data_IF_854013254495
#
_entry.id   IF_854013254495
#
_cell.length_a   1.000
_cell.length_b   1.000
_cell.length_c   1.000
_cell.angle_alpha   90.00
_cell.angle_beta   90.00
_cell.angle_gamma   90.00
#
_symmetry.space_group_name_H-M   'P 1'
#
loop_
_entity.id
_entity.type
_entity.pdbx_description
1 polymer ?
#
# COMPACT_ATOMS: atom_id res chain seq x y z
N UNK A 1 2.11 14.53 8.11
CA UNK A 1 0.80 14.12 8.78
C UNK A 1 1.08 13.71 10.52
N UNK A 2 -0.04 13.93 11.06
CA UNK A 2 -0.12 13.77 12.54
C UNK A 2 -1.06 12.38 12.92
N UNK A 3 -0.63 11.25 13.87
CA UNK A 3 -1.52 10.64 14.31
C UNK A 3 -3.30 11.10 14.52
N UNK A 4 -3.32 12.04 15.39
CA UNK A 4 -4.79 12.65 15.26
C UNK A 4 -5.43 12.95 14.44
N UNK A 5 -4.53 13.44 12.96
CA UNK A 5 -5.05 13.72 11.63
C UNK A 5 -5.57 12.56 10.96
N UNK A 6 -4.91 11.09 11.07
CA UNK A 6 -5.39 9.70 10.14
C UNK A 6 -6.68 9.47 11.12
N UNK A 7 -6.71 9.37 12.22
CA UNK A 7 -8.41 8.91 12.20
C UNK A 7 -9.37 10.07 12.33
N UNK A 8 -8.96 11.05 11.50
CA UNK A 8 -10.15 12.48 11.33
C UNK A 8 -9.94 11.76 9.53
N UNK A 9 -9.08 11.91 8.54
CA UNK A 9 -8.95 11.09 7.69
C UNK A 9 -9.89 10.05 7.33
N UNK A 10 -9.34 8.88 8.69
CA UNK A 10 -9.90 7.36 7.84
C UNK A 10 -11.66 7.79 7.91
N UNK A 11 -12.16 8.56 8.99
CA UNK A 11 -13.90 8.67 9.03
C UNK A 11 -14.57 10.04 7.97
N UNK A 12 -13.55 9.97 7.22
CA UNK A 12 -13.87 11.00 6.02
C UNK A 12 -14.05 10.11 4.77
N UNK A 13 -12.80 9.19 4.74
CA UNK A 13 -12.20 7.87 3.61
C UNK A 13 -13.42 7.28 3.74
N UNK A 14 -14.17 6.64 4.95
CA UNK A 14 -14.40 5.71 5.02
C UNK A 14 -15.83 5.62 4.08
N UNK A 15 -16.39 6.83 4.03
CA UNK A 15 -17.65 6.76 3.13
C UNK A 15 -17.19 6.83 1.50
N UNK A 16 -15.94 7.03 1.03
CA UNK A 16 -15.40 7.29 -0.76
C UNK A 16 -14.90 5.96 -0.58
N UNK A 17 -14.48 5.46 -1.87
CA UNK A 17 -13.95 4.74 -2.61
C UNK A 17 -12.68 4.66 -2.31
N UNK A 18 -11.92 5.64 -1.36
CA UNK A 18 -10.52 5.73 -1.41
C UNK A 18 -9.46 4.61 -1.19
N UNK A 19 -8.53 4.27 -2.02
CA UNK A 19 -7.20 3.74 -2.09
C UNK A 19 -6.46 4.09 -2.44
N UNK A 20 -5.61 3.91 -1.25
CA UNK A 20 -3.89 4.28 -1.17
C UNK A 20 -3.30 2.79 -1.71
N UNK A 21 -2.27 3.23 -2.44
CA UNK A 21 -1.35 1.87 -2.93
C UNK A 21 0.16 2.82 -3.06
N UNK A 22 1.17 1.46 -2.43
CA UNK A 22 2.01 1.98 -2.61
C UNK A 22 3.12 0.79 -2.66
N UNK A 23 4.20 0.50 -3.36
CA UNK A 23 5.91 -0.01 -2.95
C UNK A 23 6.49 -0.44 -2.25
N UNK A 24 6.56 -1.47 -0.51
CA UNK A 24 7.31 -1.15 0.58
C UNK A 24 8.52 -1.06 -0.03
N UNK A 25 8.89 -2.20 -1.41
CA UNK A 25 9.97 -2.47 -1.45
C UNK A 25 9.90 -3.40 -3.05
N UNK A 26 10.87 -3.04 -3.59
CA UNK A 26 11.17 -3.74 -4.77
C UNK A 26 12.94 -4.41 -4.91
N UNK A 27 12.97 -5.83 -5.11
CA UNK A 27 14.79 -5.97 -5.44
C UNK A 27 14.58 -6.35 -6.44
N UNK A 28 15.99 -6.30 -7.11
CA UNK A 28 16.17 -7.32 -8.35
C UNK A 28 16.58 -8.53 -7.41
N UNK A 29 16.49 -9.83 -8.37
CA UNK A 29 16.97 -11.11 -7.40
C UNK A 29 17.84 -11.70 -8.54
N UNK A 30 18.80 -12.06 -7.77
CA UNK A 30 19.81 -12.45 -8.92
C UNK A 30 20.20 -13.75 -9.72
N UNK A 31 19.98 -13.46 -10.72
CA UNK A 31 20.31 -14.23 -11.97
C UNK A 31 18.82 -13.39 -13.32
N UNK A 32 18.92 -13.98 -14.04
CA UNK A 32 17.83 -14.17 -14.86
C UNK A 32 16.34 -13.63 -14.46
N UNK A 33 16.00 -13.24 -13.38
CA UNK A 33 14.70 -14.07 -12.63
C UNK A 33 14.19 -12.99 -12.04
N UNK A 34 14.15 -11.58 -12.77
CA UNK A 34 13.50 -10.68 -12.68
C UNK A 34 13.41 -9.98 -11.21
N UNK A 35 11.95 -9.24 -10.96
CA UNK A 35 12.06 -8.34 -9.46
C UNK A 35 10.88 -8.80 -8.48
N UNK A 36 11.08 -9.05 -7.15
CA UNK A 36 10.72 -9.27 -5.95
C UNK A 36 10.08 -7.84 -5.85
N UNK A 37 8.49 -7.70 -5.80
CA UNK A 37 7.69 -6.40 -5.27
C UNK A 37 7.42 -6.94 -4.15
N UNK A 38 7.11 -5.78 -3.16
CA UNK A 38 6.29 -6.05 -1.90
C UNK A 38 5.03 -4.93 -1.82
N UNK A 39 4.09 -4.53 -1.82
CA UNK A 39 3.13 -3.76 -2.26
C UNK A 39 1.48 -3.96 -1.66
N UNK A 40 1.57 -2.63 -1.14
CA UNK A 40 0.23 -2.14 -0.32
C UNK A 40 -1.15 -1.66 -0.81
N UNK A 41 -2.26 -1.86 -0.31
CA UNK A 41 -3.42 -1.06 -0.73
C UNK A 41 -4.10 -0.80 0.71
N UNK A 42 -4.08 0.32 1.15
CA UNK A 42 -5.06 0.80 2.69
C UNK A 42 -5.79 1.27 2.03
N UNK A 43 -7.18 0.70 2.35
CA UNK A 43 -8.31 1.48 2.35
C UNK A 43 -9.01 1.63 3.96
N UNK A 44 -10.16 3.07 3.88
CA UNK A 44 -10.43 3.36 5.09
C UNK A 44 -11.56 2.08 5.13
N UNK A 45 -12.27 2.01 6.69
CA UNK A 45 -12.96 1.44 7.15
C UNK A 45 -14.05 2.44 8.24
N UNK A 46 -15.03 2.15 8.19
CA UNK A 46 -15.61 3.16 10.15
C UNK A 46 -14.46 3.02 11.28
N UNK A 47 -14.29 1.75 11.55
CA UNK A 47 -13.38 1.62 12.95
C UNK A 47 -12.24 1.35 12.83
N UNK A 48 -11.83 1.05 11.52
CA UNK A 48 -10.03 0.90 11.03
C UNK A 48 -9.78 0.64 9.80
N UNK A 49 -8.86 0.43 9.75
CA UNK A 49 -7.98 0.88 7.81
C UNK A 49 -7.85 -0.87 7.60
N UNK A 50 -8.14 -1.35 6.85
CA UNK A 50 -8.03 -2.06 5.85
C UNK A 50 -6.49 -2.37 4.91
N UNK A 51 -6.03 -3.58 5.79
CA UNK A 51 -4.70 -3.17 4.80
C UNK A 51 -4.85 -4.68 3.90
N UNK A 52 -4.59 -4.63 2.70
CA UNK A 52 -4.31 -5.91 1.83
C UNK A 52 -2.38 -6.16 0.98
N UNK A 53 -2.07 -6.55 1.51
CA UNK A 53 -0.61 -6.81 1.36
C UNK A 53 -0.88 -7.90 0.36
N UNK A 54 0.06 -7.66 -0.64
CA UNK A 54 1.04 -8.54 -2.24
C UNK A 54 2.39 -8.74 -2.40
N UNK A 55 2.92 -9.64 -2.09
CA UNK A 55 4.46 -10.13 -2.23
C UNK A 55 4.33 -10.19 -4.11
N UNK A 56 4.74 -10.02 -4.98
CA UNK A 56 5.00 -10.49 -6.52
C UNK A 56 6.47 -10.69 -6.51
N UNK A 57 6.97 -11.89 -7.58
CA UNK A 57 8.14 -12.65 -7.99
C UNK A 57 8.02 -12.19 -9.61
N UNK A 58 8.71 -11.70 -10.15
CA UNK A 58 9.11 -11.39 -11.55
C UNK A 58 10.14 -11.75 -12.34
N UNK A 59 10.02 -12.58 -13.35
CA UNK A 59 10.83 -13.03 -13.80
C UNK A 59 10.99 -13.01 -15.41
N UNK A 60 12.32 -12.57 -15.87
CA UNK A 60 12.50 -13.17 -17.49
C UNK A 60 12.81 -14.46 -17.35
N UNK A 61 12.01 -14.99 -18.08
CA UNK A 61 11.82 -16.48 -18.63
C UNK A 61 13.51 -16.76 -19.46
N UNK A 62 13.69 -17.60 -19.27
CA UNK A 62 14.75 -18.33 -20.13
C UNK A 62 14.42 -18.05 -21.16
N UNK A 63 15.13 -17.95 -22.50
CA UNK A 63 14.73 -17.56 -23.92
C UNK A 63 13.53 -17.55 -24.76
N UNK A 64 12.95 -18.83 -24.67
CA UNK A 64 11.90 -19.27 -24.37
C UNK A 64 10.62 -19.45 -23.30
N UNK A 65 10.85 -18.91 -23.00
CA UNK A 65 9.26 -18.77 -21.58
C UNK A 65 8.85 -17.56 -21.65
N UNK A 66 7.10 -17.60 -21.54
CA UNK A 66 6.79 -16.25 -21.32
C UNK A 66 7.06 -15.73 -19.65
N UNK A 67 7.16 -14.11 -19.49
CA UNK A 67 7.23 -13.12 -18.65
C UNK A 67 5.73 -14.10 -17.34
N UNK A 68 6.86 -14.33 -16.32
CA UNK A 68 5.62 -14.62 -15.33
C UNK A 68 5.94 -13.82 -14.39
N UNK A 69 4.43 -13.61 -13.74
CA UNK A 69 4.50 -12.96 -12.43
C UNK A 69 3.53 -13.59 -11.55
N UNK A 70 3.97 -14.01 -10.09
CA UNK A 70 3.72 -14.90 -9.52
C UNK A 70 3.41 -14.06 -8.42
N UNK A 71 2.25 -14.15 -7.61
CA UNK A 71 1.86 -13.78 -6.43
C UNK A 71 2.28 -14.69 -5.31
N UNK A 72 3.63 -14.50 -4.57
CA UNK A 72 3.99 -15.12 -3.45
C UNK A 72 3.84 -15.32 -2.33
N UNK A 73 3.28 -13.99 -1.74
CA UNK A 73 2.61 -14.02 -0.42
C UNK A 73 0.91 -12.97 -0.17
N UNK A 74 0.26 -13.20 0.16
CA UNK A 74 -0.83 -12.29 0.05
C UNK A 74 -1.93 -12.51 1.30
N UNK A 75 -2.11 -11.65 1.73
CA UNK A 75 -2.82 -11.25 3.42
C UNK A 75 -3.68 -10.04 3.04
N UNK A 76 -4.42 -9.99 3.93
CA UNK A 76 -5.21 -8.88 4.57
C UNK A 76 -5.03 -8.62 6.20
N UNK A 77 -5.16 -7.46 6.80
CA UNK A 77 -5.38 -6.99 8.37
C UNK A 77 -5.45 -6.03 7.99
N UNK A 78 -7.30 -5.81 8.83
CA UNK A 78 -7.02 -4.57 9.45
C UNK A 78 -6.12 -3.85 10.71
N UNK A 79 -5.77 -2.82 10.55
CA UNK A 79 -5.42 -1.77 11.66
C UNK A 79 -5.85 -0.90 12.11
N UNK A 80 -5.45 -0.17 13.35
CA UNK A 80 -5.67 0.66 13.80
C UNK A 80 -5.01 2.25 13.45
N UNK A 81 -5.10 3.22 14.06
CA UNK A 81 -4.56 4.14 13.34
C UNK A 81 -3.31 4.29 13.70
N UNK A 82 -2.61 3.65 15.01
CA UNK A 82 -0.97 3.77 15.15
C UNK A 82 -0.54 2.92 14.57
N UNK A 83 -0.93 1.49 14.07
CA UNK A 83 -0.37 0.54 13.76
C UNK A 83 -0.46 0.91 12.01
N UNK A 84 -1.22 1.89 11.35
CA UNK A 84 -0.98 2.35 9.90
C UNK A 84 0.17 3.43 10.08
N UNK A 85 -0.13 4.07 11.26
CA UNK A 85 0.46 5.63 11.06
C UNK A 85 2.40 5.24 11.33
N UNK A 86 2.32 3.84 11.97
CA UNK A 86 3.55 3.04 12.60
C UNK A 86 3.83 2.25 11.12
N UNK A 87 3.74 1.89 10.28
CA UNK A 87 3.72 1.18 9.09
C UNK A 87 3.97 2.24 7.88
N UNK A 88 3.61 3.37 7.68
CA UNK A 88 3.77 4.90 6.66
C UNK A 88 4.71 5.23 7.22
N UNK A 89 5.18 5.29 8.60
CA UNK A 89 6.26 5.96 9.17
C UNK A 89 7.54 5.40 9.03
N UNK A 90 7.74 3.57 8.99
CA UNK A 90 8.84 2.49 8.87
C UNK A 90 8.95 2.64 7.05
N UNK A 91 8.40 3.45 6.31
CA UNK A 91 7.98 2.78 5.14
C UNK A 91 8.91 4.21 4.66
N UNK A 92 8.89 5.59 5.43
CA UNK A 92 8.81 6.82 4.61
C UNK A 92 7.78 6.97 3.58
N UNK A 93 6.53 6.54 3.79
CA UNK A 93 5.09 6.23 2.83
C UNK A 93 4.55 7.75 3.79
N UNK A 94 4.66 8.19 4.33
CA UNK A 94 3.68 9.25 5.13
C UNK A 94 3.50 10.30 4.22
N UNK A 95 4.51 11.28 3.61
CA UNK A 95 4.47 12.18 2.62
C UNK A 95 3.36 12.26 1.79
N UNK A 96 3.63 10.84 0.89
CA UNK A 96 2.97 10.10 -0.35
C UNK A 96 1.78 10.12 0.33
N UNK A 97 1.40 9.25 1.34
CA UNK A 97 -0.08 8.66 1.80
C UNK A 97 -0.85 9.90 1.96
N UNK A 98 -0.33 11.77 2.01
CA UNK A 98 -1.00 12.71 2.77
C UNK A 98 -1.55 13.17 1.04
N UNK A 99 -0.24 13.18 0.50
CA UNK A 99 -1.01 13.23 -0.91
C UNK A 99 -1.71 13.07 -1.72
N UNK A 100 -1.67 11.00 -1.26
CA UNK A 100 -3.14 10.49 -1.95
C UNK A 100 -3.92 11.23 -1.64
N UNK A 101 -4.00 11.43 -0.19
CA UNK A 101 -5.62 12.07 -0.41
C UNK A 101 -6.38 12.79 -0.89
N UNK A 102 -7.33 12.53 -1.37
CA UNK A 102 -7.86 13.99 -2.53
C UNK A 102 -7.88 14.73 -1.57
N UNK A 103 -7.74 16.02 -1.94
CA UNK A 103 -7.90 17.41 -0.87
C UNK A 103 -9.36 17.35 -1.42
N UNK A 104 -10.27 16.55 -0.59
CA UNK A 104 -11.57 16.77 -1.11
C UNK A 104 -11.99 18.34 -0.53
N UNK A 105 -12.15 18.89 -1.96
CA UNK A 105 -12.36 20.24 -2.34
C UNK A 105 -13.22 21.14 -0.64
N UNK A 106 -12.45 22.11 -0.34
CA UNK A 106 -12.76 22.86 0.51
C UNK A 106 -13.91 23.58 -0.30
N UNK A 107 -15.94 23.13 -0.83
CA UNK A 107 -16.50 24.06 -0.92
C UNK A 107 -17.00 24.27 0.50
N UNK A 108 -16.68 25.86 0.90
CA UNK A 108 -16.75 26.55 1.36
C UNK A 108 -18.79 27.42 1.00
#
# INVERSE_FOLDING_TARGET
MKLQELSTYRKKLSSTDFIYRADLFSKAIWGDMGEDCASIHVSAQDDHWHLHFIRTQSGEPYPLADTVCNVIDEYEKDLDDEALFDLLSMHQLIQDFQTSIPMCQIKK
#
